data_IF_822594057465
#
_entry.id   IF_822594057465
#
_cell.length_a   1.000
_cell.length_b   1.000
_cell.length_c   1.000
_cell.angle_alpha   90.00
_cell.angle_beta   90.00
_cell.angle_gamma   90.00
#
_symmetry.space_group_name_H-M   'P 1'
#
loop_
_entity.id
_entity.type
_entity.pdbx_description
1 polymer ?
#
# COMPACT_ATOMS: atom_id res chain seq x y z
N UNK A 1 -12.26 -29.10 43.11
CA UNK A 1 -11.33 -28.09 43.91
C UNK A 1 -9.76 -28.81 44.13
N UNK A 2 -8.78 -28.12 42.87
CA UNK A 2 -8.65 -27.46 42.72
C UNK A 2 -8.05 -27.40 41.08
N UNK A 3 -8.35 -26.89 39.99
CA UNK A 3 -7.74 -26.81 38.70
C UNK A 3 -8.38 -26.26 37.40
N UNK A 4 -9.01 -24.83 37.70
CA UNK A 4 -9.09 -23.80 37.35
C UNK A 4 -9.21 -22.56 37.17
N UNK A 5 -7.65 -21.81 37.43
CA UNK A 5 -7.23 -20.63 37.73
C UNK A 5 -6.68 -20.12 36.95
N UNK A 6 -6.04 -20.65 35.79
CA UNK A 6 -4.94 -19.67 34.83
C UNK A 6 -5.54 -19.49 33.30
N UNK A 7 -6.53 -18.90 33.17
CA UNK A 7 -6.95 -18.29 31.62
C UNK A 7 -7.21 -16.94 32.19
N UNK A 8 -5.76 -16.29 32.17
CA UNK A 8 -5.97 -14.13 31.81
C UNK A 8 -6.94 -13.95 30.84
N UNK A 9 -7.93 -13.23 31.23
CA UNK A 9 -8.89 -12.93 30.61
C UNK A 9 -7.52 -11.99 29.71
N UNK A 10 -7.98 -12.20 28.37
CA UNK A 10 -7.68 -11.53 27.42
C UNK A 10 -8.16 -10.10 27.32
N UNK A 11 -7.53 -8.81 27.70
CA UNK A 11 -7.45 -7.62 27.26
C UNK A 11 -8.46 -7.54 25.72
N UNK A 12 -9.72 -6.58 25.55
CA UNK A 12 -10.12 -6.73 24.10
C UNK A 12 -9.30 -5.82 23.00
N UNK A 13 -9.25 -6.83 22.37
CA UNK A 13 -7.47 -7.00 21.66
C UNK A 13 -7.77 -6.01 20.77
N UNK A 14 -9.06 -5.79 20.23
CA UNK A 14 -9.57 -4.85 19.01
C UNK A 14 -9.38 -3.65 19.35
N UNK A 15 -7.88 -2.46 19.30
CA UNK A 15 -8.28 -0.99 19.06
C UNK A 15 -9.02 -0.61 18.00
N UNK A 16 -9.88 -1.54 16.85
CA UNK A 16 -10.11 -1.26 15.73
C UNK A 16 -11.81 -0.60 16.13
N UNK A 17 -11.63 0.23 15.21
CA UNK A 17 -13.20 1.32 15.26
C UNK A 17 -13.73 0.64 13.59
N UNK A 18 -14.90 -0.35 13.96
CA UNK A 18 -15.30 -0.94 12.77
C UNK A 18 -16.88 -0.25 13.15
N UNK A 19 -17.45 0.90 13.04
CA UNK A 19 -18.79 1.12 13.13
C UNK A 19 -19.42 0.75 11.84
N UNK A 20 -20.67 0.23 12.54
CA UNK A 20 -21.68 -0.63 11.03
C UNK A 20 -22.06 0.48 10.77
N UNK A 21 -22.68 1.10 9.46
CA UNK A 21 -23.26 1.56 8.64
C UNK A 21 -24.43 1.31 8.94
N UNK A 22 -25.01 2.66 9.77
CA UNK A 22 -26.81 2.11 9.70
C UNK A 22 -27.26 2.16 8.38
N UNK A 23 -28.44 1.33 8.50
CA UNK A 23 -29.25 0.66 7.27
C UNK A 23 -29.72 1.97 6.74
N UNK A 24 -30.08 2.86 7.29
CA UNK A 24 -31.59 4.25 6.57
C UNK A 24 -29.98 4.65 5.53
N UNK A 25 -28.48 5.08 6.44
CA UNK A 25 -27.18 6.16 5.91
C UNK A 25 -27.62 5.00 4.82
N UNK A 26 -27.11 4.03 4.62
CA UNK A 26 -26.65 3.21 3.62
C UNK A 26 -27.35 3.05 2.49
N UNK A 27 -29.02 2.96 2.79
CA UNK A 27 -29.80 2.91 1.69
C UNK A 27 -29.75 4.70 1.12
N UNK A 28 -29.58 5.49 1.76
CA UNK A 28 -29.73 7.00 1.29
C UNK A 28 -28.35 7.25 0.52
N UNK A 29 -27.25 6.45 0.22
CA UNK A 29 -25.69 6.45 0.12
C UNK A 29 -26.05 6.24 -1.05
N UNK A 30 -26.72 4.68 -1.13
CA UNK A 30 -27.02 4.44 -2.69
C UNK A 30 -28.35 4.73 -3.61
N UNK A 31 -29.19 5.27 -2.87
CA UNK A 31 -30.14 6.58 -3.47
C UNK A 31 -29.55 7.61 -4.30
N UNK A 32 -28.58 8.16 -3.21
CA UNK A 32 -27.94 9.58 -3.63
C UNK A 32 -27.05 9.28 -4.83
N UNK A 33 -26.68 7.78 -5.03
CA UNK A 33 -25.64 7.24 -6.05
C UNK A 33 -26.76 7.26 -7.06
N UNK A 34 -27.77 6.50 -7.26
CA UNK A 34 -28.36 6.43 -7.98
C UNK A 34 -29.33 7.54 -8.94
N UNK A 35 -29.53 8.42 -7.80
CA UNK A 35 -30.27 9.84 -8.47
C UNK A 35 -28.37 9.97 -9.28
N UNK A 36 -27.42 10.66 -8.55
CA UNK A 36 -26.67 10.86 -9.69
C UNK A 36 -25.91 10.44 -10.96
N UNK A 37 -26.22 9.34 -11.12
CA UNK A 37 -25.97 8.57 -12.15
C UNK A 37 -27.65 8.67 -12.97
N UNK A 38 -28.47 8.54 -12.79
CA UNK A 38 -29.89 9.02 -13.41
C UNK A 38 -30.00 10.45 -14.05
N UNK A 39 -29.61 11.51 -12.84
CA UNK A 39 -29.18 12.85 -13.98
C UNK A 39 -28.11 12.72 -14.27
N UNK A 40 -27.06 12.14 -14.45
CA UNK A 40 -26.32 12.01 -15.63
C UNK A 40 -26.38 11.07 -16.54
N UNK A 41 -27.09 10.44 -16.61
CA UNK A 41 -27.98 9.78 -18.06
C UNK A 41 -28.74 10.76 -18.35
N UNK A 42 -30.16 11.56 -17.75
CA UNK A 42 -30.27 12.45 -18.49
C UNK A 42 -29.68 13.48 -19.07
N UNK A 43 -28.54 13.97 -18.79
CA UNK A 43 -27.44 14.91 -19.47
C UNK A 43 -27.08 14.05 -20.86
N UNK A 44 -26.95 12.86 -20.84
CA UNK A 44 -26.25 12.32 -21.69
C UNK A 44 -27.29 11.93 -22.43
N UNK A 45 -28.80 12.05 -22.79
CA UNK A 45 -29.80 12.23 -23.71
C UNK A 45 -30.16 13.42 -24.50
N UNK A 46 -29.55 14.48 -23.74
CA UNK A 46 -29.92 15.61 -24.50
C UNK A 46 -29.05 17.06 -24.40
N UNK A 47 -27.55 16.21 -24.22
CA UNK A 47 -26.40 16.99 -24.16
C UNK A 47 -25.42 16.17 -24.88
N UNK A 48 -24.81 16.12 -25.87
CA UNK A 48 -23.45 15.44 -26.54
C UNK A 48 -22.46 17.07 -26.22
N UNK A 49 -21.51 16.53 -25.61
CA UNK A 49 -20.35 17.45 -25.56
C UNK A 49 -19.29 17.15 -26.67
N UNK A 50 -19.06 18.36 -26.69
CA UNK A 50 -18.14 18.83 -27.92
C UNK A 50 -16.21 18.22 -27.26
N UNK A 51 -16.55 16.88 -27.60
CA UNK A 51 -15.45 16.02 -27.44
C UNK A 51 -14.66 15.71 -28.37
N UNK A 52 -13.49 14.83 -28.45
CA UNK A 52 -12.55 13.87 -29.53
C UNK A 52 -13.50 12.53 -29.59
N UNK A 53 -13.92 12.51 -30.72
CA UNK A 53 -14.63 10.73 -31.15
C UNK A 53 -13.65 10.26 -31.51
N UNK A 54 -13.83 8.90 -31.25
CA UNK A 54 -13.49 8.20 -32.33
C UNK A 54 -13.59 8.21 -33.99
N UNK A 55 -12.21 7.96 -34.83
CA UNK A 55 -13.12 7.96 -36.43
C UNK A 55 -12.17 6.85 -36.87
N UNK A 56 -12.66 6.64 -38.52
CA UNK A 56 -11.99 5.46 -38.80
C UNK A 56 -11.46 4.25 -38.50
N UNK A 57 -12.48 3.91 -37.24
CA UNK A 57 -12.23 2.04 -36.14
C UNK A 57 -13.05 1.31 -36.84
N UNK A 58 -14.01 1.07 -38.39
CA UNK A 58 -14.56 -0.25 -38.66
C UNK A 58 -13.74 -1.18 -38.53
N UNK A 59 -14.24 -2.03 -37.46
CA UNK A 59 -13.85 -3.65 -37.39
C UNK A 59 -12.80 -3.24 -36.07
N UNK A 60 -12.52 -2.29 -35.62
CA UNK A 60 -11.87 -2.30 -34.43
C UNK A 60 -12.26 -2.48 -33.02
N UNK A 61 -11.73 -3.01 -31.80
CA UNK A 61 -12.45 -2.68 -30.88
C UNK A 61 -12.31 -1.59 -30.14
N UNK A 62 -13.66 -0.58 -29.51
CA UNK A 62 -13.68 0.67 -28.84
C UNK A 62 -12.30 0.84 -28.27
N UNK A 63 -11.82 1.87 -27.83
CA UNK A 63 -10.84 2.11 -27.64
C UNK A 63 -11.26 2.62 -25.70
N UNK A 64 -11.94 3.09 -25.26
CA UNK A 64 -12.63 3.06 -23.92
C UNK A 64 -13.89 2.45 -23.90
N UNK A 65 -14.15 1.80 -22.35
CA UNK A 65 -15.58 1.39 -22.20
C UNK A 65 -16.57 2.64 -22.27
N UNK A 66 -17.96 1.75 -22.28
CA UNK A 66 -18.83 3.00 -22.87
C UNK A 66 -19.03 3.65 -21.15
N UNK A 67 -19.27 2.87 -20.60
CA UNK A 67 -19.79 3.28 -18.47
C UNK A 67 -18.55 4.19 -18.38
N UNK A 68 -17.33 4.25 -18.78
CA UNK A 68 -16.29 5.12 -18.18
C UNK A 68 -16.27 6.77 -19.10
N UNK A 69 -16.83 6.53 -20.23
CA UNK A 69 -17.01 7.42 -21.44
C UNK A 69 -18.30 8.13 -20.46
N UNK A 70 -19.37 7.25 -19.84
CA UNK A 70 -20.31 8.29 -19.12
C UNK A 70 -20.13 8.71 -18.16
N UNK A 71 -19.73 7.82 -17.47
CA UNK A 71 -19.31 8.50 -16.14
C UNK A 71 -18.25 9.71 -15.99
N UNK A 72 -17.49 9.70 -16.97
CA UNK A 72 -16.46 10.87 -16.47
C UNK A 72 -16.56 12.07 -17.18
N UNK A 73 -17.62 11.58 -17.83
CA UNK A 73 -18.33 13.30 -18.86
C UNK A 73 -19.66 13.79 -18.11
N UNK A 74 -20.42 12.77 -17.84
CA UNK A 74 -21.65 13.15 -17.00
C UNK A 74 -22.06 13.25 -15.79
N UNK A 75 -20.62 12.60 -15.06
CA UNK A 75 -20.89 12.48 -13.25
C UNK A 75 -19.62 12.96 -12.81
N UNK A 76 -18.60 12.60 -13.30
CA UNK A 76 -17.09 12.87 -12.54
C UNK A 76 -16.45 14.13 -12.73
N UNK A 77 -17.11 14.82 -14.12
CA UNK A 77 -17.07 16.07 -14.82
C UNK A 77 -16.74 17.06 -13.37
N UNK A 78 -18.23 16.95 -12.93
CA UNK A 78 -18.63 18.33 -11.97
C UNK A 78 -17.64 18.43 -10.70
N UNK A 79 -17.50 17.24 -10.36
CA UNK A 79 -16.41 17.05 -8.79
C UNK A 79 -15.03 17.01 -8.84
N UNK A 80 -14.86 17.45 -10.53
CA UNK A 80 -13.17 17.11 -10.57
C UNK A 80 -12.71 18.15 -10.12
N UNK A 81 -13.46 19.39 -9.45
CA UNK A 81 -12.45 20.68 -9.03
C UNK A 81 -12.41 20.46 -7.67
N UNK A 82 -12.67 19.74 -6.70
CA UNK A 82 -12.69 19.33 -5.87
C UNK A 82 -11.59 18.60 -5.46
N UNK A 83 -11.15 17.80 -6.52
CA UNK A 83 -10.33 16.42 -5.75
C UNK A 83 -8.86 16.92 -7.27
N UNK A 84 -8.98 17.19 -8.04
CA UNK A 84 -7.71 17.26 -8.88
C UNK A 84 -7.04 18.41 -8.98
N UNK A 85 -6.44 19.46 -8.27
CA UNK A 85 -6.01 20.60 -7.97
C UNK A 85 -4.59 20.38 -7.82
N UNK A 86 -3.89 20.79 -8.68
CA UNK A 86 -2.50 20.94 -9.17
C UNK A 86 -2.03 21.38 -7.72
N UNK A 87 -0.87 20.36 -7.14
CA UNK A 87 -0.15 20.98 -6.12
C UNK A 87 1.57 21.64 -7.21
N UNK A 88 1.89 22.38 -6.23
CA UNK A 88 2.79 23.80 -6.93
C UNK A 88 4.30 23.72 -5.87
N UNK A 89 4.16 23.11 -4.69
CA UNK A 89 5.02 22.86 -3.54
C UNK A 89 6.00 21.64 -3.58
N UNK A 90 6.93 21.60 -2.89
CA UNK A 90 7.75 20.30 -2.23
C UNK A 90 6.71 19.62 -1.53
N UNK A 91 6.34 18.02 -1.40
CA UNK A 91 5.25 17.53 -0.34
C UNK A 91 5.75 17.62 1.16
N UNK A 92 5.45 18.21 2.07
CA UNK A 92 5.29 18.27 3.00
C UNK A 92 4.08 18.20 4.02
N UNK A 93 4.06 18.72 5.32
CA UNK A 93 3.25 18.86 6.11
C UNK A 93 1.82 19.83 5.61
N UNK A 94 2.28 20.65 4.50
CA UNK A 94 1.56 21.51 3.85
C UNK A 94 2.18 21.49 2.81
N UNK A 95 0.97 21.53 1.74
CA UNK A 95 1.31 21.69 0.37
C UNK A 95 0.45 23.05 -0.47
N UNK A 96 1.22 23.46 -1.34
CA UNK A 96 0.65 24.52 -1.99
C UNK A 96 -0.12 24.36 -3.06
N UNK A 97 -1.22 24.50 -3.48
CA UNK A 97 -2.31 24.17 -4.55
C UNK A 97 -2.05 25.25 -5.55
N UNK A 98 -2.18 25.23 -6.54
CA UNK A 98 -2.39 26.09 -7.56
C UNK A 98 -4.13 26.05 -7.81
N UNK A 99 -4.49 27.91 -7.98
CA UNK A 99 -5.68 28.22 -7.70
C UNK A 99 -6.25 28.00 -9.39
N UNK A 100 -7.25 27.64 -9.45
CA UNK A 100 -8.02 27.50 -10.77
C UNK A 100 -9.26 27.81 -11.13
N UNK A 101 -9.85 28.70 -12.03
CA UNK A 101 -10.80 28.61 -11.93
C UNK A 101 -11.91 27.67 -13.47
N UNK A 102 -13.27 27.71 -13.61
CA UNK A 102 -13.93 27.18 -14.99
C UNK A 102 -15.06 27.70 -15.26
N UNK A 103 -15.40 27.70 -16.10
CA UNK A 103 -16.36 28.84 -16.73
C UNK A 103 -17.32 28.15 -17.46
N UNK A 104 -17.42 26.68 -17.51
CA UNK A 104 -17.88 25.83 -18.86
C UNK A 104 -18.35 24.16 -18.30
N UNK A 105 -18.07 24.68 -16.41
CA UNK A 105 -18.56 23.47 -15.68
C UNK A 105 -17.96 22.06 -15.48
N UNK A 106 -16.33 22.48 -15.88
CA UNK A 106 -15.85 21.62 -14.97
C UNK A 106 -15.10 20.89 -16.50
N UNK A 107 -15.10 21.41 -17.82
CA UNK A 107 -14.67 21.35 -19.22
C UNK A 107 -13.18 21.33 -19.30
N UNK A 108 -13.13 23.02 -19.05
CA UNK A 108 -11.98 23.31 -18.85
C UNK A 108 -11.44 24.22 -17.18
N UNK A 109 -10.19 24.13 -17.20
CA UNK A 109 -9.83 24.95 -15.96
C UNK A 109 -8.77 25.98 -16.44
N UNK A 110 -9.19 27.40 -16.10
CA UNK A 110 -7.86 28.85 -16.23
C UNK A 110 -7.21 28.69 -14.81
N UNK A 111 -6.02 28.92 -14.91
CA UNK A 111 -5.48 29.53 -13.75
C UNK A 111 -5.35 30.72 -13.23
N UNK A 112 -5.83 31.07 -12.05
CA UNK A 112 -5.98 32.26 -11.47
C UNK A 112 -4.85 32.92 -11.68
N UNK A 113 -3.43 32.32 -11.77
CA UNK A 113 -2.13 33.02 -10.95
C UNK A 113 -2.27 32.98 -9.86
N UNK A 114 -3.20 33.12 -8.41
CA UNK A 114 -3.33 32.48 -7.37
C UNK A 114 -2.42 31.37 -6.48
N UNK A 115 -2.14 31.21 -5.54
CA UNK A 115 -1.75 30.04 -5.11
C UNK A 115 -2.72 30.23 -3.82
N UNK A 116 -2.78 28.64 -3.08
CA UNK A 116 -3.85 28.56 -1.90
C UNK A 116 -3.08 27.13 -1.19
N UNK A 117 -2.62 27.68 0.24
CA UNK A 117 -1.68 26.89 1.33
C UNK A 117 -2.50 26.35 1.92
N UNK A 118 -2.39 24.93 1.74
CA UNK A 118 -3.37 23.47 2.63
C UNK A 118 -2.42 22.72 3.52
N UNK A 119 -3.01 22.33 4.53
CA UNK A 119 -2.24 21.12 5.18
C UNK A 119 -2.89 20.30 4.18
N UNK A 120 -1.62 19.39 4.64
CA UNK A 120 -1.25 17.81 3.86
C UNK A 120 -1.79 16.91 4.56
N UNK A 121 -3.04 16.30 4.37
CA UNK A 121 -3.54 15.07 5.31
C UNK A 121 -3.57 13.93 4.27
N UNK A 122 -3.40 13.82 2.88
CA UNK A 122 -3.37 13.17 1.86
C UNK A 122 -2.32 12.56 1.73
N UNK A 123 -1.00 12.80 2.19
CA UNK A 123 0.12 11.90 1.31
C UNK A 123 0.56 11.03 2.29
N UNK A 124 0.79 9.88 2.06
CA UNK A 124 1.71 8.79 2.54
C UNK A 124 3.14 9.29 3.14
N UNK A 125 3.86 10.78 2.64
CA UNK A 125 5.22 10.78 3.67
C UNK A 125 5.06 10.83 4.99
N UNK A 126 4.81 10.01 5.39
CA UNK A 126 4.49 9.71 7.05
C UNK A 126 5.84 10.39 8.21
N UNK A 127 6.81 10.27 7.49
CA UNK A 127 7.97 10.77 7.88
C UNK A 127 8.53 11.85 7.97
N UNK A 128 7.96 12.44 6.31
CA UNK A 128 8.50 13.77 6.23
C UNK A 128 10.04 13.31 5.43
N UNK A 129 10.45 12.56 5.27
CA UNK A 129 11.81 12.89 4.44
C UNK A 129 11.43 13.14 2.57
N UNK A 130 10.58 13.25 1.98
CA UNK A 130 10.54 14.26 0.77
C UNK A 130 10.99 15.48 0.87
N UNK A 131 11.45 16.11 1.99
CA UNK A 131 11.62 17.36 1.76
C UNK A 131 12.76 17.52 0.73
N UNK A 132 13.36 18.71 -0.20
CA UNK A 132 14.16 19.64 -0.78
C UNK A 132 15.58 19.85 -0.47
N UNK A 133 15.57 19.81 1.16
CA UNK A 133 16.26 20.15 2.08
C UNK A 133 16.82 19.13 3.13
N UNK A 134 18.38 19.16 3.37
CA UNK A 134 18.84 18.30 5.18
C UNK A 134 19.05 17.13 3.99
N UNK A 135 19.87 16.42 5.37
CA UNK A 135 20.84 15.02 4.78
C UNK A 135 20.34 14.28 3.31
N UNK A 136 18.97 13.82 3.80
CA UNK A 136 18.84 13.23 2.52
C UNK A 136 18.80 14.03 1.18
N UNK A 137 18.64 15.11 1.11
CA UNK A 137 18.25 15.51 0.07
C UNK A 137 19.51 15.73 -0.62
N UNK A 138 20.71 16.26 -0.19
CA UNK A 138 22.08 16.44 0.33
C UNK A 138 22.47 15.38 -0.49
N UNK A 139 22.57 14.47 0.19
CA UNK A 139 23.20 12.91 0.03
C UNK A 139 23.42 12.59 -1.39
N UNK A 140 21.76 12.60 -1.46
CA UNK A 140 20.99 12.19 -3.00
C UNK A 140 21.62 13.08 -4.29
N UNK A 141 21.97 14.56 -4.04
CA UNK A 141 22.51 15.29 -4.96
C UNK A 141 23.97 15.03 -5.41
N UNK A 142 24.67 14.65 -4.26
CA UNK A 142 26.11 14.49 -4.42
C UNK A 142 26.54 13.13 -4.88
N UNK A 143 25.11 11.84 -4.67
CA UNK A 143 25.42 10.85 -5.10
C UNK A 143 25.07 10.69 -6.81
N UNK A 144 23.94 11.72 -7.08
CA UNK A 144 23.81 12.33 -8.80
C UNK A 144 25.27 12.90 -9.29
N UNK A 145 25.74 13.54 -8.97
CA UNK A 145 27.43 14.02 -8.93
C UNK A 145 28.14 12.75 -9.25
N UNK A 146 28.19 11.88 -8.70
CA UNK A 146 28.55 10.70 -8.43
C UNK A 146 28.69 9.86 -9.39
N UNK A 147 27.84 9.74 -9.64
CA UNK A 147 26.84 8.12 -10.38
C UNK A 147 26.19 8.41 -11.41
N UNK A 148 25.57 9.70 -11.62
CA UNK A 148 24.53 9.55 -12.89
C UNK A 148 23.11 9.90 -12.07
N UNK A 149 22.52 9.95 -13.05
CA UNK A 149 20.85 9.61 -13.05
C UNK A 149 20.24 7.59 -13.32
N UNK A 150 20.65 7.14 -13.71
CA UNK A 150 20.95 5.86 -13.97
C UNK A 150 21.71 4.71 -14.84
N UNK A 151 21.41 3.33 -14.58
CA UNK A 151 22.86 2.83 -15.24
C UNK A 151 22.00 2.36 -16.78
N UNK A 152 20.81 2.67 -16.71
CA UNK A 152 20.12 1.94 -17.95
C UNK A 152 20.29 0.82 -18.60
N UNK A 153 20.36 -0.52 -17.50
CA UNK A 153 20.22 -1.77 -17.65
C UNK A 153 19.80 -2.19 -16.93
N UNK A 154 18.87 -3.36 -16.97
CA UNK A 154 18.50 -4.37 -16.07
C UNK A 154 19.59 -4.80 -14.24
N UNK A 155 19.36 -5.35 -13.42
CA UNK A 155 20.17 -6.05 -12.25
C UNK A 155 21.09 -7.03 -12.67
N UNK A 156 20.33 -7.71 -13.56
CA UNK A 156 20.99 -9.33 -13.80
C UNK A 156 21.98 -8.93 -14.95
N UNK A 157 22.02 -7.71 -15.51
CA UNK A 157 23.49 -7.57 -16.59
C UNK A 157 23.95 -6.35 -16.11
N UNK A 158 24.13 -5.06 -16.71
CA UNK A 158 24.68 -4.11 -15.97
C UNK A 158 24.34 -2.85 -15.36
N UNK A 159 23.69 -3.46 -14.87
CA UNK A 159 22.54 -2.64 -13.79
C UNK A 159 22.76 -2.29 -12.43
N UNK A 160 23.97 -3.41 -12.20
CA UNK A 160 24.13 -3.47 -10.83
C UNK A 160 25.43 -2.62 -10.28
N UNK A 161 24.99 -1.44 -9.11
CA UNK A 161 26.22 -0.37 -8.94
C UNK A 161 26.47 -0.87 -7.23
N UNK A 162 27.23 -0.41 -6.67
CA UNK A 162 28.16 -0.79 -5.05
C UNK A 162 26.83 0.07 -4.63
N UNK A 163 26.47 1.00 -4.35
CA UNK A 163 25.00 1.72 -4.05
C UNK A 163 23.72 0.65 -3.79
N UNK A 164 23.52 -0.19 -5.24
CA UNK A 164 22.21 -1.13 -4.86
C UNK A 164 22.99 -2.02 -3.98
N UNK A 165 23.66 -2.55 -3.55
CA UNK A 165 24.02 -3.34 -2.68
C UNK A 165 24.54 -2.63 -1.61
N UNK A 166 24.48 -1.70 -1.22
CA UNK A 166 24.91 -0.91 0.17
C UNK A 166 23.12 -1.01 0.54
N UNK A 167 22.84 -0.74 -0.45
CA UNK A 167 21.06 -0.62 -0.53
C UNK A 167 20.56 -1.77 0.38
N UNK A 168 20.60 -2.90 -0.69
CA UNK A 168 20.40 -4.24 0.20
C UNK A 168 20.52 -4.94 1.14
N UNK A 169 21.84 -4.82 1.22
CA UNK A 169 22.20 -4.86 2.55
C UNK A 169 21.57 -4.36 4.03
N UNK A 170 21.63 -2.66 3.67
CA UNK A 170 21.09 -2.16 5.16
C UNK A 170 19.57 -2.34 4.85
N UNK A 171 18.43 -2.54 3.98
CA UNK A 171 17.29 -3.06 4.07
C UNK A 171 17.50 -4.55 4.67
N UNK A 172 18.16 -5.48 4.43
CA UNK A 172 18.07 -6.40 5.49
C UNK A 172 18.57 -6.32 6.82
N UNK A 173 19.53 -5.58 7.14
CA UNK A 173 19.57 -5.39 8.60
C UNK A 173 18.60 -4.11 9.17
N UNK A 174 18.24 -3.60 8.64
CA UNK A 174 16.65 -2.92 8.88
C UNK A 174 15.58 -3.73 9.62
N UNK A 175 15.54 -4.82 8.39
CA UNK A 175 14.49 -5.60 8.46
C UNK A 175 15.05 -7.14 9.43
N UNK A 176 16.19 -6.83 10.17
CA UNK A 176 16.87 -8.18 10.67
C UNK A 176 16.34 -9.49 10.06
N UNK A 177 16.69 -9.77 8.79
CA UNK A 177 16.66 -10.58 8.12
C UNK A 177 18.37 -11.07 7.35
N UNK A 178 18.26 -12.41 7.03
CA UNK A 178 19.76 -12.87 5.76
C UNK A 178 19.88 -12.10 5.00
N UNK A 179 19.21 -11.23 4.18
CA UNK A 179 19.32 -10.81 2.73
C UNK A 179 17.96 -10.06 2.14
N UNK A 180 17.95 -9.13 1.46
CA UNK A 180 17.38 -8.36 1.10
C UNK A 180 17.01 -8.42 -0.84
N UNK A 181 16.36 -7.78 -1.51
CA UNK A 181 16.27 -7.68 -3.22
C UNK A 181 15.33 -6.35 -3.24
N UNK A 182 16.34 -5.31 -4.01
CA UNK A 182 15.14 -4.02 -4.23
C UNK A 182 14.87 -3.97 -5.67
N UNK A 183 13.48 -3.10 -5.59
CA UNK A 183 13.09 -2.80 -7.40
C UNK A 183 12.92 -1.35 -7.27
N UNK A 184 13.31 -0.65 -8.48
CA UNK A 184 12.69 0.78 -9.13
C UNK A 184 11.26 1.25 -8.89
N UNK A 185 9.72 0.02 -8.74
CA UNK A 185 8.71 0.57 -8.32
C UNK A 185 8.60 -0.63 -7.06
N UNK A 186 7.08 0.15 -5.87
CA UNK A 186 6.70 -0.91 -5.66
C UNK A 186 5.37 -1.51 -6.00
N UNK A 187 5.01 -1.34 -6.54
CA UNK A 187 3.74 -2.19 -7.23
C UNK A 187 3.90 -3.27 -7.85
N UNK A 188 5.41 -2.71 -8.71
CA UNK A 188 5.88 -4.06 -9.37
C UNK A 188 6.72 -5.08 -8.69
N UNK A 189 7.08 -4.62 -7.71
CA UNK A 189 7.55 -5.69 -6.63
C UNK A 189 6.87 -6.68 -6.08
N UNK A 190 5.19 -6.31 -6.19
CA UNK A 190 4.62 -7.05 -5.41
C UNK A 190 4.06 -8.36 -7.18
N UNK A 191 3.91 -7.41 -7.99
CA UNK A 191 3.05 -8.05 -8.86
C UNK A 191 3.80 -9.18 -10.23
N UNK A 192 5.25 -8.54 -9.97
CA UNK A 192 6.19 -9.27 -10.83
C UNK A 192 7.14 -10.06 -9.78
N UNK A 193 7.20 -10.14 -8.68
CA UNK A 193 8.12 -11.22 -7.93
C UNK A 193 7.04 -12.55 -7.55
N UNK A 194 5.60 -12.45 -7.19
CA UNK A 194 4.60 -13.55 -7.04
C UNK A 194 4.77 -14.47 -7.71
N UNK A 195 5.05 -14.39 -9.06
CA UNK A 195 4.78 -15.58 -10.17
C UNK A 195 6.11 -16.10 -10.03
N UNK A 196 6.91 -15.88 -9.45
CA UNK A 196 8.31 -16.48 -9.07
C UNK A 196 8.66 -17.15 -8.04
N UNK A 197 7.36 -16.99 -7.14
CA UNK A 197 7.08 -18.05 -5.86
C UNK A 197 5.98 -18.91 -5.73
N UNK A 198 5.35 -18.86 -6.64
CA UNK A 198 4.33 -19.45 -6.66
C UNK A 198 3.98 -19.72 -7.79
N UNK A 199 2.96 -20.93 -8.61
CA UNK A 199 2.49 -21.49 -9.57
C UNK A 199 1.54 -22.40 -9.78
N UNK A 200 1.34 -23.17 -10.57
CA UNK A 200 0.32 -24.32 -10.70
C UNK A 200 0.41 -25.16 -9.88
N UNK A 201 -0.27 -25.45 -9.09
CA UNK A 201 -0.35 -26.94 -7.94
C UNK A 201 -0.04 -25.93 -6.59
N UNK A 202 0.02 -24.51 -6.96
CA UNK A 202 -0.05 -24.11 -5.57
C UNK A 202 -1.26 -23.32 -4.99
N UNK A 203 -1.89 -23.29 -3.46
CA UNK A 203 -2.41 -22.68 -2.98
C UNK A 203 -2.00 -21.05 -2.64
N UNK A 204 -2.73 -20.12 -2.92
CA UNK A 204 -2.53 -18.81 -2.14
C UNK A 204 -4.02 -18.56 -1.20
N UNK A 205 -3.78 -18.21 -0.37
CA UNK A 205 -4.90 -17.32 0.87
C UNK A 205 -4.61 -16.30 0.49
N UNK A 206 -5.37 -15.14 0.34
CA UNK A 206 -5.62 -14.25 0.39
C UNK A 206 -6.59 -13.44 0.75
N UNK A 207 -5.80 -12.14 1.57
CA UNK A 207 -7.08 -11.20 2.24
C UNK A 207 -8.07 -11.12 1.65
N UNK A 208 -8.95 -10.31 1.73
CA UNK A 208 -10.33 -10.07 1.15
C UNK A 208 -9.86 -8.51 0.58
N UNK A 209 -9.39 -8.11 1.17
CA UNK A 209 -8.55 -6.39 0.98
C UNK A 209 -7.04 -6.29 0.81
N UNK A 210 -6.28 -7.09 -0.07
CA UNK A 210 -5.20 -7.17 -0.27
C UNK A 210 -5.15 -6.21 -1.37
N UNK A 211 -3.95 -5.72 -1.39
CA UNK A 211 -3.79 -4.90 -2.69
C UNK A 211 -3.79 -4.92 -3.78
N UNK A 212 -4.07 -4.09 -4.94
CA UNK A 212 -3.99 -4.51 -6.44
C UNK A 212 -2.73 -5.39 -6.74
N UNK A 213 -1.51 -4.43 -6.06
CA UNK A 213 -0.72 -5.53 -6.90
C UNK A 213 -0.46 -6.27 -6.62
N UNK A 214 -0.50 -7.25 -4.94
CA UNK A 214 -0.52 -8.36 -4.63
C UNK A 214 -1.43 -9.54 -5.42
N UNK A 215 -2.98 -8.66 -5.93
CA UNK A 215 -3.83 -9.59 -6.29
C UNK A 215 -3.84 -9.81 -8.17
N UNK A 216 -2.57 -8.84 -8.31
CA UNK A 216 -2.30 -9.33 -10.08
C UNK A 216 -1.21 -9.90 -10.05
N UNK A 217 -0.40 -9.82 -8.89
CA UNK A 217 1.16 -11.33 -8.90
C UNK A 217 -0.01 -12.05 -8.89
N UNK A 218 -0.45 -12.83 -8.18
CA UNK A 218 -1.47 -13.97 -7.28
C UNK A 218 -2.19 -14.48 -9.10
N UNK A 219 -2.77 -12.97 -9.86
CA UNK A 219 -3.45 -14.12 -10.93
C UNK A 219 -2.39 -14.39 -12.20
N UNK A 220 -1.48 -13.53 -12.39
CA UNK A 220 0.29 -13.85 -13.56
C UNK A 220 0.38 -14.96 -12.92
N UNK A 221 0.61 -15.81 -11.39
CA UNK A 221 1.26 -16.98 -11.56
C UNK A 221 0.52 -18.08 -11.57
N UNK A 222 -0.59 -18.16 -11.98
CA UNK A 222 -1.39 -19.14 -12.41
C UNK A 222 -1.98 -20.08 -11.11
N UNK A 223 -1.41 -19.56 -9.71
CA UNK A 223 -1.78 -20.05 -8.80
C UNK A 223 -2.92 -20.74 -8.50
N UNK A 224 -3.56 -21.72 -7.24
CA UNK A 224 -5.14 -21.74 -7.02
C UNK A 224 -5.36 -20.70 -5.83
N UNK A 225 -6.46 -19.50 -6.31
CA UNK A 225 -6.46 -17.98 -5.26
C UNK A 225 -7.70 -18.87 -4.56
N UNK A 226 -7.43 -18.48 -3.53
CA UNK A 226 -8.95 -18.51 -2.64
C UNK A 226 -8.76 -17.20 -1.61
N UNK A 227 -9.87 -16.73 -1.43
CA UNK A 227 -10.12 -15.28 -0.95
C UNK A 227 -10.56 -15.74 0.81
N UNK A 228 -9.94 -15.13 1.80
CA UNK A 228 -10.60 -15.25 3.12
C UNK A 228 -11.22 -13.95 3.71
N UNK A 229 -12.24 -14.04 4.45
CA UNK A 229 -12.61 -12.58 4.96
C UNK A 229 -11.78 -11.90 5.68
N UNK A 230 -11.60 -10.33 5.54
CA UNK A 230 -10.64 -9.96 5.97
C UNK A 230 -10.69 -9.91 7.38
N UNK A 231 -8.95 -9.88 8.03
CA UNK A 231 -8.35 -9.85 9.18
C UNK A 231 -9.06 -10.69 10.26
N UNK A 232 -9.82 -12.08 9.30
CA UNK A 232 -10.56 -13.01 9.70
C UNK A 232 -10.01 -14.40 9.93
N UNK A 233 -9.12 -14.66 11.20
CA UNK A 233 -8.67 -15.75 11.80
C UNK A 233 -8.58 -17.06 11.67
N UNK A 234 -10.64 -17.06 11.99
CA UNK A 234 -11.37 -18.44 12.04
C UNK A 234 -11.37 -18.86 10.30
N UNK A 235 -11.94 -17.71 9.59
CA UNK A 235 -12.53 -17.86 8.15
C UNK A 235 -10.92 -17.95 7.26
N UNK A 236 -9.62 -18.12 7.62
CA UNK A 236 -8.22 -18.34 7.77
C UNK A 236 -8.25 -19.82 7.92
N UNK A 237 -8.48 -20.31 8.77
CA UNK A 237 -8.25 -21.37 9.58
C UNK A 237 -9.36 -22.54 8.73
N UNK A 238 -9.85 -21.71 8.80
CA UNK A 238 -11.44 -23.38 7.79
C UNK A 238 -10.92 -23.16 6.50
N UNK A 239 -10.47 -22.39 5.66
CA UNK A 239 -9.75 -22.65 4.63
C UNK A 239 -8.72 -23.23 4.31
N UNK A 240 -7.40 -22.97 5.57
CA UNK A 240 -6.37 -23.92 5.17
C UNK A 240 -6.68 -25.40 5.72
N UNK A 241 -8.01 -25.67 7.05
CA UNK A 241 -8.22 -27.04 7.28
C UNK A 241 -8.57 -27.62 5.45
N UNK A 242 -9.59 -27.04 5.21
CA UNK A 242 -10.18 -27.15 3.53
C UNK A 242 -9.36 -28.02 2.77
N UNK A 243 -8.22 -26.91 2.58
CA UNK A 243 -6.46 -26.98 1.57
C UNK A 243 -5.79 -28.47 2.12
N UNK A 244 -5.82 -28.56 3.25
CA UNK A 244 -5.11 -29.50 3.88
C UNK A 244 -5.73 -30.69 3.31
N UNK A 245 -7.49 -31.00 3.86
CA UNK A 245 -8.11 -32.24 3.70
C UNK A 245 -8.14 -32.43 2.30
N UNK A 246 -8.76 -31.68 1.32
CA UNK A 246 -9.27 -31.91 0.08
C UNK A 246 -8.34 -31.88 -0.67
N UNK A 247 -6.77 -31.30 -0.39
CA UNK A 247 -5.66 -31.26 -1.43
C UNK A 247 -6.12 -29.99 -2.62
N UNK A 248 -5.73 -30.27 -3.98
CA UNK A 248 -6.07 -29.88 -5.38
C UNK A 248 -7.47 -29.76 -6.09
N UNK A 249 -8.25 -28.76 -6.37
CA UNK A 249 -9.40 -29.05 -6.95
C UNK A 249 -9.12 -29.71 -8.13
N UNK A 250 -9.97 -31.04 -8.77
CA UNK A 250 -10.05 -31.98 -9.12
C UNK A 250 -9.35 -33.22 -8.95
N UNK A 251 -8.26 -33.03 -8.71
CA UNK A 251 -7.06 -34.39 -8.92
C UNK A 251 -7.15 -34.73 -7.04
N UNK A 252 -7.49 -33.65 -6.13
CA UNK A 252 -7.30 -34.26 -5.27
C UNK A 252 -5.58 -34.36 -4.40
N UNK A 253 -5.24 -34.07 -5.14
CA UNK A 253 -3.68 -34.02 -4.81
C UNK A 253 -3.03 -32.88 -3.65
N UNK A 254 -2.26 -33.45 -2.83
CA UNK A 254 -1.73 -32.63 -1.76
C UNK A 254 -0.86 -30.97 -2.67
N UNK A 255 -1.35 -30.24 -2.49
CA UNK A 255 -0.83 -28.93 -2.80
C UNK A 255 0.94 -28.46 -2.37
N UNK A 256 1.75 -28.23 -3.55
CA UNK A 256 3.11 -28.04 -3.39
C UNK A 256 3.24 -27.28 -2.47
N UNK A 257 2.46 -26.19 -2.52
CA UNK A 257 2.81 -24.74 -1.50
C UNK A 257 1.47 -24.14 -1.04
N UNK A 258 1.75 -24.33 0.06
CA UNK A 258 0.21 -23.00 0.66
C UNK A 258 0.66 -22.00 0.51
N UNK A 259 0.36 -20.87 0.48
CA UNK A 259 0.91 -19.32 1.01
C UNK A 259 -0.50 -18.26 1.46
N UNK A 260 0.05 -18.15 2.77
CA UNK A 260 -0.68 -16.48 3.17
C UNK A 260 -0.66 -14.89 2.50
N UNK A 261 -1.01 -14.64 2.19
CA UNK A 261 -0.95 -13.15 1.85
C UNK A 261 -1.64 -12.33 2.56
N UNK A 262 -0.40 -11.29 2.94
CA UNK A 262 -1.98 -10.26 3.88
C UNK A 262 -1.13 -9.19 4.08
N UNK A 263 -1.39 -7.53 4.07
CA UNK A 263 -0.68 -6.66 4.60
C UNK A 263 -0.38 -6.56 6.06
N UNK A 264 1.09 -5.11 6.36
CA UNK A 264 0.76 -5.05 8.07
C UNK A 264 -0.42 -4.21 8.23
N UNK A 265 -0.12 -3.39 7.39
CA UNK A 265 -1.43 -2.08 7.61
C UNK A 265 -2.46 -2.38 6.52
N UNK A 266 -3.73 -2.27 6.23
CA UNK A 266 -4.33 -2.03 4.89
C UNK A 266 -4.62 -1.05 4.85
N UNK A 267 -4.34 -0.47 3.36
CA UNK A 267 -3.84 1.12 3.04
C UNK A 267 -5.59 2.00 3.01
N UNK A 268 -6.30 1.23 2.94
CA UNK A 268 -7.69 1.70 2.75
C UNK A 268 -8.90 1.94 4.36
N UNK A 269 -8.50 0.72 4.92
CA UNK A 269 -9.36 0.85 6.25
C UNK A 269 -8.52 1.57 7.43
N UNK A 270 -7.38 1.10 7.03
CA UNK A 270 -6.26 1.42 8.29
C UNK A 270 -6.30 0.24 9.47
N UNK A 271 -6.91 -0.83 9.09
CA UNK A 271 -6.88 -1.82 10.20
C UNK A 271 -5.58 -2.52 10.13
N UNK A 272 -5.39 -3.26 11.24
CA UNK A 272 -3.68 -3.99 11.27
C UNK A 272 -3.72 -5.53 11.97
N UNK A 273 -3.26 -6.28 10.89
CA UNK A 273 -3.26 -7.56 10.75
C UNK A 273 -3.43 -8.03 11.94
N UNK A 274 -4.08 -9.41 12.69
CA UNK A 274 -3.71 -10.11 13.71
C UNK A 274 -2.57 -11.04 13.24
N UNK A 275 -1.59 -10.43 13.23
CA UNK A 275 0.07 -11.27 12.95
C UNK A 275 0.53 -12.38 13.92
N UNK A 276 -0.13 -12.41 14.84
CA UNK A 276 0.50 -13.72 15.82
C UNK A 276 -0.22 -14.98 15.75
N UNK A 277 -1.65 -14.48 15.54
CA UNK A 277 -2.58 -15.77 15.21
C UNK A 277 -2.21 -16.12 13.88
N UNK A 278 -2.15 -15.37 13.05
CA UNK A 278 -1.76 -15.72 11.77
C UNK A 278 -0.18 -16.89 11.47
N UNK A 279 0.67 -16.43 12.45
CA UNK A 279 2.03 -17.11 12.23
C UNK A 279 2.24 -18.47 13.24
N UNK A 280 0.54 -18.66 14.11
CA UNK A 280 0.09 -19.75 14.80
C UNK A 280 -0.44 -20.80 13.94
N UNK A 281 -0.98 -20.21 12.87
CA UNK A 281 -1.88 -20.86 11.76
C UNK A 281 -0.59 -21.35 10.69
N UNK A 282 0.12 -20.61 10.41
CA UNK A 282 0.60 -20.82 9.51
C UNK A 282 2.17 -21.99 9.85
N UNK A 283 2.36 -22.20 11.00
CA UNK A 283 3.27 -23.43 11.56
C UNK A 283 2.26 -24.52 11.56
N UNK A 284 0.85 -24.58 12.00
CA UNK A 284 0.03 -25.48 12.60
C UNK A 284 0.20 -25.96 11.20
N UNK A 285 0.13 -25.02 10.12
CA UNK A 285 -0.53 -26.08 9.04
C UNK A 285 0.84 -25.93 7.64
N UNK A 286 1.53 -25.90 8.06
CA UNK A 286 3.11 -25.82 7.73
C UNK A 286 2.58 -24.62 6.00
N UNK A 287 1.93 -24.02 6.07
CA UNK A 287 1.85 -22.63 5.15
C UNK A 287 3.41 -21.94 5.19
N UNK A 288 3.18 -21.13 3.97
CA UNK A 288 4.28 -20.37 4.20
C UNK A 288 3.24 -19.00 4.05
N UNK A 289 4.11 -17.80 4.68
CA UNK A 289 3.38 -16.31 4.69
C UNK A 289 4.35 -15.36 4.27
N UNK A 290 3.44 -14.32 3.50
CA UNK A 290 3.69 -13.33 2.58
C UNK A 290 3.62 -12.06 3.05
N UNK A 291 4.08 -11.29 3.99
CA UNK A 291 3.41 -10.04 4.68
C UNK A 291 4.27 -8.92 3.71
N UNK A 292 2.78 -8.06 3.68
CA UNK A 292 3.30 -6.47 2.79
C UNK A 292 3.58 -5.53 3.97
N UNK A 293 4.58 -4.80 4.18
CA UNK A 293 4.82 -3.78 5.06
C UNK A 293 5.01 -2.34 4.87
N UNK A 294 4.20 -2.55 3.47
CA UNK A 294 3.75 -0.62 2.73
C UNK A 294 3.35 0.09 3.13
N UNK A 295 2.71 0.07 4.23
CA UNK A 295 2.12 0.69 5.20
C UNK A 295 2.29 0.84 6.64
N UNK A 296 3.57 0.00 6.83
CA UNK A 296 4.20 0.01 8.36
C UNK A 296 5.47 0.53 8.86
N UNK A 297 6.15 -0.45 7.56
CA UNK A 297 7.61 -0.13 7.85
C UNK A 297 8.09 1.79 7.90
N UNK A 298 9.08 1.52 8.57
CA UNK A 298 9.66 2.97 9.37
C UNK A 298 9.41 3.53 10.09
N UNK A 299 8.10 3.38 10.92
CA UNK A 299 7.30 3.82 11.55
C UNK A 299 6.28 3.13 12.59
N UNK A 300 6.13 2.01 12.50
CA UNK A 300 5.40 1.41 13.70
C UNK A 300 6.54 0.30 14.47
N UNK A 301 6.37 0.31 15.67
CA UNK A 301 7.06 -0.70 16.44
C UNK A 301 7.72 0.53 17.10
N UNK A 302 8.93 -0.22 18.10
CA UNK A 302 9.40 0.82 18.99
C UNK A 302 10.60 1.19 18.27
N UNK A 303 10.90 0.84 17.00
CA UNK A 303 12.08 1.06 16.37
C UNK A 303 11.78 1.24 14.64
N UNK A 304 10.28 1.56 14.52
CA UNK A 304 9.85 1.66 13.32
C UNK A 304 10.44 0.27 12.42
N UNK A 305 10.27 -0.62 12.66
CA UNK A 305 10.63 -1.86 11.50
C UNK A 305 9.64 -2.49 10.76
N UNK A 306 8.21 -1.76 11.31
CA UNK A 306 6.94 -2.61 10.95
C UNK A 306 6.33 -3.28 11.49
N UNK A 307 5.36 -4.49 11.41
CA UNK A 307 4.53 -5.04 12.37
C UNK A 307 5.08 -5.72 12.79
N UNK A 308 5.99 -6.27 12.84
CA UNK A 308 6.50 -7.13 13.32
C UNK A 308 7.67 -6.68 14.93
N UNK A 309 8.07 -5.76 13.97
CA UNK A 309 8.52 -5.07 15.29
C UNK A 309 7.19 -4.23 16.57
N UNK A 310 6.25 -3.70 16.13
CA UNK A 310 4.70 -3.29 16.69
C UNK A 310 4.07 -4.69 17.66
N UNK A 311 4.39 -5.87 17.25
CA UNK A 311 3.96 -7.14 18.16
C UNK A 311 5.25 -7.54 18.83
N UNK A 312 6.34 -7.31 18.99
CA UNK A 312 7.82 -8.00 19.53
C UNK A 312 8.02 -9.18 18.78
N UNK A 313 7.85 -9.38 17.87
CA UNK A 313 7.91 -10.44 17.21
C UNK A 313 8.95 -10.69 16.58
N UNK A 314 9.93 -11.40 16.28
CA UNK A 314 11.46 -11.77 15.40
C UNK A 314 10.35 -11.94 13.68
N UNK A 315 10.90 -11.27 12.90
CA UNK A 315 11.22 -10.98 11.45
C UNK A 315 10.93 -12.42 10.23
N UNK A 316 12.25 -13.20 11.25
CA UNK A 316 12.18 -14.43 10.35
C UNK A 316 11.24 -15.72 10.40
N UNK A 317 10.28 -15.11 11.72
CA UNK A 317 8.91 -16.00 11.59
C UNK A 317 8.03 -16.16 10.63
N UNK A 318 8.29 -14.92 9.38
CA UNK A 318 7.83 -14.58 8.11
C UNK A 318 8.56 -15.23 7.32
N UNK A 319 7.97 -15.43 6.32
CA UNK A 319 8.76 -16.29 5.20
C UNK A 319 9.51 -14.98 4.13
N UNK A 320 8.29 -14.13 3.78
CA UNK A 320 8.61 -13.22 2.68
C UNK A 320 7.84 -12.16 3.30
N UNK A 321 9.02 -10.84 3.24
CA UNK A 321 8.85 -9.89 3.88
C UNK A 321 8.79 -8.63 2.66
N UNK A 322 7.69 -8.34 2.56
CA UNK A 322 7.51 -7.09 1.25
C UNK A 322 7.49 -5.86 1.69
N UNK A 323 8.12 -4.55 1.19
CA UNK A 323 7.47 -3.37 1.69
C UNK A 323 7.19 -2.10 0.34
N UNK A 324 7.69 -1.06 0.63
CA UNK A 324 7.71 0.29 -0.37
C UNK A 324 8.51 1.14 0.05
N UNK A 325 9.38 1.30 -0.78
CA UNK A 325 10.07 2.97 -0.12
C UNK A 325 9.29 4.62 -0.36
N UNK A 326 8.14 4.51 -1.28
CA UNK A 326 7.38 5.49 -1.92
C UNK A 326 6.51 5.58 -0.33
N UNK A 327 6.50 5.51 0.83
CA UNK A 327 6.20 6.38 1.99
C UNK A 327 6.94 6.81 2.78
N UNK A 328 7.05 5.87 3.94
CA UNK A 328 7.38 6.91 4.91
C UNK A 328 9.17 6.60 4.87
N UNK A 329 9.83 6.48 3.57
CA UNK A 329 11.34 6.69 3.48
C UNK A 329 11.00 7.92 2.36
N UNK A 330 9.78 8.64 1.43
CA UNK A 330 10.10 10.07 0.77
C UNK A 330 11.03 9.35 -0.66
N UNK A 331 10.83 8.19 -0.67
CA UNK A 331 11.51 7.80 -2.08
C UNK A 331 10.95 7.43 -3.10
N UNK A 332 11.24 5.98 -4.01
CA UNK A 332 10.56 4.98 -4.62
C UNK A 332 10.83 3.45 -5.13
N UNK A 333 10.00 3.38 -5.35
CA UNK A 333 10.37 1.08 -5.31
C UNK A 333 10.01 1.12 -4.13
N UNK A 334 10.50 -0.79 -3.99
CA UNK A 334 10.13 -1.22 -2.93
C UNK A 334 11.09 -2.34 -2.54
N UNK A 335 11.00 -3.38 -1.96
CA UNK A 335 11.98 -4.61 -1.69
C UNK A 335 11.56 -5.91 -1.34
N UNK A 336 11.76 -6.84 -1.61
CA UNK A 336 11.48 -7.73 -0.72
C UNK A 336 12.88 -8.83 0.15
N UNK A 337 12.57 -9.26 1.41
CA UNK A 337 13.99 -9.51 2.41
C UNK A 337 13.15 -10.41 3.19
N UNK A 338 14.22 -11.41 3.34
CA UNK A 338 13.49 -12.41 3.33
C UNK A 338 15.30 -13.93 4.20
N UNK A 339 15.24 -15.27 4.14
CA UNK A 339 16.21 -16.03 3.67
C UNK A 339 16.87 -15.69 2.45
N UNK A 340 18.46 -16.01 2.77
CA UNK A 340 19.41 -15.50 1.79
C UNK A 340 19.18 -16.97 0.47
N UNK A 341 18.72 -18.16 1.11
CA UNK A 341 17.96 -19.05 -0.43
C UNK A 341 17.07 -17.99 -1.22
N UNK A 342 15.87 -17.76 -0.40
CA UNK A 342 14.42 -17.09 -0.96
C UNK A 342 15.08 -15.74 -2.03
N UNK A 343 15.97 -15.19 -1.36
CA UNK A 343 16.54 -14.08 -2.27
C UNK A 343 17.49 -13.89 -3.47
N UNK A 344 18.54 -15.19 -3.56
CA UNK A 344 18.65 -15.86 -4.49
C UNK A 344 18.02 -16.34 -5.28
N UNK A 345 17.13 -17.08 -4.94
CA UNK A 345 16.01 -17.41 -5.98
C UNK A 345 15.53 -16.28 -6.67
N UNK A 346 15.30 -15.17 -5.89
CA UNK A 346 14.60 -13.78 -6.76
C UNK A 346 15.63 -13.34 -7.41
N UNK A 347 16.69 -13.28 -7.28
CA UNK A 347 17.76 -12.46 -8.26
C UNK A 347 17.64 -13.66 -9.95
N UNK A 348 17.38 -14.84 -9.70
CA UNK A 348 17.25 -15.77 -10.77
C UNK A 348 15.98 -15.43 -11.84
N UNK A 349 15.48 -15.36 -10.86
CA UNK A 349 13.81 -16.29 -11.64
C UNK A 349 12.63 -14.82 -11.34
N UNK A 350 13.11 -14.11 -10.74
CA UNK A 350 11.92 -12.53 -10.19
C UNK A 350 12.09 -11.72 -11.70
N UNK A 351 10.43 -11.69 -12.11
CA UNK A 351 10.50 -10.58 -13.71
C UNK A 351 11.34 -9.09 -13.71
N UNK A 352 10.64 -8.96 -12.25
CA UNK A 352 11.25 -7.19 -12.23
C UNK A 352 12.66 -7.16 -11.91
N UNK A 353 13.51 -8.34 -11.40
CA UNK A 353 14.99 -7.92 -11.14
C UNK A 353 15.40 -8.02 -12.49
N UNK A 354 14.80 -9.15 -13.65
CA UNK A 354 15.48 -9.49 -14.71
C UNK A 354 15.35 -8.67 -15.96
N UNK A 355 13.86 -7.76 -15.95
CA UNK A 355 13.47 -6.90 -17.20
C UNK A 355 13.72 -5.68 -16.66
N UNK A 356 13.09 -5.42 -15.46
CA UNK A 356 13.48 -4.01 -15.06
C UNK A 356 14.36 -3.60 -14.66
N UNK A 357 14.14 -1.89 -15.15
CA UNK A 357 15.82 -1.13 -15.15
C UNK A 357 15.87 -1.34 -13.48
N UNK A 358 17.38 -1.12 -13.28
CA UNK A 358 17.98 -0.86 -11.83
C UNK A 358 17.68 0.62 -11.80
N UNK A 359 17.53 0.63 -10.20
CA UNK A 359 17.26 1.68 -9.01
C UNK A 359 18.10 2.93 -9.83
N UNK A 360 17.44 3.93 -9.38
CA UNK A 360 18.31 5.53 -9.70
C UNK A 360 19.16 5.28 -8.84
N UNK A 361 20.36 5.63 -9.08
CA UNK A 361 21.49 6.13 -7.78
C UNK A 361 21.28 6.31 -6.52
N UNK A 362 20.79 7.73 -7.00
CA UNK A 362 19.98 9.21 -5.95
C UNK A 362 19.01 8.77 -5.47
N UNK A 363 17.89 8.11 -5.92
CA UNK A 363 16.90 7.57 -5.20
C UNK A 363 17.62 6.45 -4.45
N UNK A 364 18.25 5.45 -4.64
CA UNK A 364 19.01 4.39 -3.93
C UNK A 364 19.89 5.47 -2.57
N UNK A 365 20.23 6.43 -2.94
CA UNK A 365 20.82 7.00 -1.55
C UNK A 365 19.81 7.93 -0.83
N UNK A 366 18.66 8.41 -1.51
CA UNK A 366 17.81 9.05 -0.76
C UNK A 366 16.77 7.94 0.52
N UNK A 367 17.12 6.34 0.37
CA UNK A 367 16.32 5.55 0.99
C UNK A 367 17.35 4.74 2.16
N UNK A 368 18.85 5.05 1.75
CA UNK A 368 19.70 4.58 2.57
C UNK A 368 19.77 5.86 4.23
N UNK A 369 19.78 6.90 3.78
CA UNK A 369 20.02 8.13 4.02
C UNK A 369 18.82 8.43 5.38
N UNK A 370 17.46 8.27 4.56
CA UNK A 370 16.14 7.76 5.68
C UNK A 370 15.95 6.47 6.20
N UNK A 371 17.06 5.30 6.24
CA UNK A 371 17.12 4.50 7.19
C UNK A 371 18.03 4.88 8.08
N UNK A 372 19.06 5.03 7.47
CA UNK A 372 19.95 5.73 8.69
C UNK A 372 19.75 6.62 10.21
N UNK A 373 18.51 7.78 9.43
CA UNK A 373 18.40 8.55 10.23
C UNK A 373 16.93 7.89 10.97
N UNK A 374 16.63 6.58 10.43
CA UNK A 374 15.21 6.14 11.44
C UNK A 374 15.92 5.27 12.77
N UNK A 375 16.57 4.60 12.35
CA UNK A 375 17.51 3.44 12.90
C UNK A 375 18.26 4.23 13.89
N UNK A 376 18.48 5.83 13.92
CA UNK A 376 19.38 6.70 14.58
C UNK A 376 21.16 6.37 14.33
N UNK A 377 21.26 5.77 13.46
CA UNK A 377 22.88 5.67 13.31
C UNK A 377 23.39 6.76 13.47
N UNK A 378 24.96 7.01 14.00
CA UNK A 378 25.59 8.29 14.07
C UNK A 378 24.97 9.00 16.09
N UNK A 379 24.11 8.20 16.23
CA UNK A 379 23.42 8.65 17.16
C UNK A 379 22.45 9.90 17.27
N UNK A 380 22.09 9.77 15.93
CA UNK A 380 20.71 10.46 15.88
C UNK A 380 19.35 10.05 16.62
N UNK A 381 18.74 11.10 16.99
CA UNK A 381 17.50 10.60 17.96
C UNK A 381 16.69 11.31 16.99
N UNK A 382 16.58 11.88 15.93
CA UNK A 382 15.72 12.91 14.40
C UNK A 382 14.71 11.49 13.95
N UNK A 383 14.81 10.20 13.73
CA UNK A 383 14.19 9.43 13.49
C UNK A 383 13.20 9.23 15.13
N UNK A 384 13.72 8.32 16.13
CA UNK A 384 12.58 8.57 17.38
C UNK A 384 11.59 9.23 17.25
N UNK A 385 12.05 10.79 17.21
CA UNK A 385 11.44 12.02 17.41
C UNK A 385 10.56 12.07 16.11
N UNK A 386 10.45 11.51 15.10
CA UNK A 386 9.32 11.61 13.95
C UNK A 386 8.63 10.64 14.06
N UNK A 387 8.88 9.42 14.54
CA UNK A 387 8.00 7.95 15.04
C UNK A 387 7.29 8.47 16.22
N UNK A 388 7.80 8.69 16.92
CA UNK A 388 7.08 9.46 18.07
C UNK A 388 5.71 10.59 17.93
N UNK A 389 6.30 11.56 17.05
CA UNK A 389 5.36 12.54 17.19
C UNK A 389 4.18 12.02 15.39
N UNK A 390 4.47 11.21 14.83
CA UNK A 390 3.79 10.59 13.94
C UNK A 390 2.79 9.64 15.16
N UNK A 391 3.17 8.96 15.93
CA UNK A 391 2.19 7.94 16.98
C UNK A 391 1.17 9.35 17.66
N UNK A 392 1.56 9.92 17.97
CA UNK A 392 1.51 11.14 19.36
C UNK A 392 -0.30 11.72 18.19
N UNK A 393 0.49 12.05 16.97
CA UNK A 393 -0.59 12.75 16.24
C UNK A 393 -1.96 12.10 15.43
N UNK A 394 -1.25 10.88 15.47
CA UNK A 394 -2.33 9.58 15.05
C UNK A 394 -3.36 9.57 16.20
N UNK A 395 -2.79 9.55 17.01
CA UNK A 395 -3.86 9.24 18.30
C UNK A 395 -4.79 10.68 18.69
N UNK A 396 -4.13 11.56 18.34
CA UNK A 396 -4.69 12.65 18.71
C UNK A 396 -5.60 12.98 18.10
N UNK A 397 -5.85 13.02 16.66
CA UNK A 397 -6.52 13.08 15.17
C UNK A 397 -7.55 12.31 15.74
N UNK A 398 -7.08 10.86 15.53
CA UNK A 398 -8.69 10.04 16.05
C UNK A 398 -8.85 10.45 16.87
N UNK A 399 -8.92 10.99 17.87
CA UNK A 399 -9.74 10.93 19.59
C UNK A 399 -10.36 11.92 19.10
N UNK A 400 -9.87 13.63 18.49
CA UNK A 400 -10.24 14.66 18.36
C UNK A 400 -11.82 14.34 17.24
N UNK A 401 -11.73 13.62 15.84
CA UNK A 401 -12.50 13.83 15.47
C UNK A 401 -14.02 12.67 15.95
N UNK A 402 -13.94 11.54 16.96
CA UNK A 402 -14.46 10.91 17.33
C UNK A 402 -15.42 11.72 18.82
N UNK A 403 -14.66 12.59 18.97
CA UNK A 403 -15.02 13.98 19.98
C UNK A 403 -16.28 14.69 19.07
N UNK A 404 -16.08 14.86 17.96
CA UNK A 404 -17.05 15.68 17.45
C UNK A 404 -17.61 15.28 16.65
N UNK A 405 -17.62 13.68 16.62
CA UNK A 405 -19.05 12.37 15.88
C UNK A 405 -18.91 12.30 14.45
N UNK A 406 -17.67 12.65 14.02
CA UNK A 406 -17.10 11.93 12.87
C UNK A 406 -16.54 10.32 12.85
N UNK A 407 -17.52 9.39 12.57
CA UNK A 407 -17.45 8.13 11.81
C UNK A 407 -16.02 7.98 10.71
N UNK A 408 -15.45 7.32 11.90
CA UNK A 408 -13.40 6.82 11.23
C UNK A 408 -13.56 5.56 11.44
N UNK A 409 -13.02 4.91 10.54
CA UNK A 409 -12.65 3.25 10.92
C UNK A 409 -11.00 2.90 11.17
N UNK A 410 -10.67 1.86 11.23
CA UNK A 410 -9.16 1.32 11.64
C UNK A 410 -9.09 1.09 12.62
N UNK A 411 -7.61 0.77 13.01
CA UNK A 411 -7.14 0.60 14.16
C UNK A 411 -6.74 2.05 14.78
N UNK A 412 -6.59 1.96 16.38
CA UNK A 412 -6.16 3.50 16.82
C UNK A 412 -4.47 3.65 16.56
N UNK A 413 -3.76 3.16 16.26
CA UNK A 413 -2.14 3.26 16.01
C UNK A 413 -2.37 3.26 14.73
N UNK A 414 -2.57 3.09 13.82
CA UNK A 414 -2.74 3.20 12.24
C UNK A 414 -2.61 4.90 12.06
N UNK A 415 -1.67 5.74 11.15
CA UNK A 415 -2.01 6.84 10.78
C UNK A 415 -2.72 6.99 9.61
N UNK A 416 -3.15 5.59 9.21
CA UNK A 416 -4.40 5.76 8.13
C UNK A 416 -5.55 5.86 8.64
N UNK A 417 -6.52 7.29 8.48
CA UNK A 417 -7.52 7.57 9.41
C UNK A 417 -8.69 7.41 7.98
N UNK A 418 -9.57 6.66 7.63
CA UNK A 418 -10.87 7.04 6.78
C UNK A 418 -11.69 6.98 7.62
N UNK A 419 -12.10 8.58 6.79
CA UNK A 419 -13.51 9.34 7.64
C UNK A 419 -14.50 9.16 6.53
N UNK A 420 -15.50 8.61 6.90
CA UNK A 420 -16.62 8.21 6.52
C UNK A 420 -17.75 9.27 5.78
N UNK A 421 -17.84 9.70 4.47
CA UNK A 421 -18.30 10.28 3.92
C UNK A 421 -19.93 9.40 3.42
N UNK A 422 -21.11 9.48 3.98
CA UNK A 422 -22.04 8.93 3.53
C UNK A 422 -23.14 9.24 2.39
N UNK A 423 -23.09 10.91 2.35
CA UNK A 423 -23.65 11.31 1.17
C UNK A 423 -22.65 11.95 -0.05
N UNK A 424 -23.26 11.54 -1.23
CA UNK A 424 -21.94 12.19 -2.44
C UNK A 424 -22.60 13.71 -2.45
N UNK A 425 -23.63 14.66 -2.03
CA UNK A 425 -24.13 16.00 -1.95
C UNK A 425 -23.16 16.53 -0.96
N UNK A 426 -22.61 15.66 0.26
CA UNK A 426 -21.74 16.53 1.16
C UNK A 426 -20.17 16.46 0.16
N UNK A 427 -19.78 15.81 -1.03
CA UNK A 427 -18.57 15.82 -1.49
C UNK A 427 -18.53 17.10 -2.60
N UNK A 428 -18.35 18.19 -1.72
CA UNK A 428 -17.66 19.30 -3.12
C UNK A 428 -18.56 20.55 -3.00
#
# INVERSE_FOLDING_TARGET
MELEKEYGTAEPRSKESAEKVPFVTAVLTHLGFYILMFLGFINYLFFVPKVALEKNREGYAPLYDNFEKFYLRYVYRRVRDCWNKPICSVPGATVTLKDRVTHDYGWTFQFTGTQTKCINLGSYNYLEFSKNTGKCAMDSINTLKKFGCATYSTRLELGTMTIHQELEKLTAKFMGVEDAIVFGMGFATNALSLPSLVGKGCLVLSDAKNHVSLIHGMRLSGATVRVFKHNNVKDLEECLKKAVVFGQPRTGEPWKKILIVVEGIYSMEGSIVCLPEIIELKKKYKAYLYLDEAHSIGFMGKHGRGICNYYDIDPRNVDILTGSFAKSFGAIGGYIAGTKALINHLRIYCHAHTYASAMSPPVAQQIISAMQIIVGEGGMDEGKKRIKQLARNTRYFRRRLNQIGVIIYGNEDSPIVPMLVYMYSKIG
#
